data_IF_414568495540
#
_entry.id   IF_414568495540
#
_cell.length_a   1.000
_cell.length_b   1.000
_cell.length_c   1.000
_cell.angle_alpha   90.00
_cell.angle_beta   90.00
_cell.angle_gamma   90.00
#
_symmetry.space_group_name_H-M   'P 1'
#
loop_
_entity.id
_entity.type
_entity.pdbx_description
1 polymer ?
#
# COMPACT_ATOMS: atom_id res chain seq x y z
N UNK A 1 3.65 -1.64 -24.33
CA UNK A 1 3.83 -1.74 -23.01
C UNK A 1 5.34 -1.81 -22.82
N UNK A 2 6.58 -1.00 -21.95
CA UNK A 2 7.74 -1.43 -21.66
C UNK A 2 7.82 -3.48 -21.33
N UNK A 3 8.42 -4.00 -21.72
CA UNK A 3 8.42 -5.45 -21.85
C UNK A 3 8.98 -5.54 -20.58
N UNK A 4 9.21 -6.22 -19.59
CA UNK A 4 10.45 -6.38 -18.51
C UNK A 4 10.45 -8.03 -18.38
N UNK A 5 11.76 -8.31 -18.23
CA UNK A 5 12.17 -9.42 -18.40
C UNK A 5 13.09 -9.51 -16.65
N UNK A 6 12.77 -10.46 -16.40
CA UNK A 6 13.71 -11.28 -15.13
C UNK A 6 14.87 -11.57 -14.86
N UNK A 7 15.81 -11.46 -14.46
CA UNK A 7 17.03 -11.27 -14.59
C UNK A 7 18.23 -11.55 -13.25
N UNK A 8 19.27 -12.02 -13.45
CA UNK A 8 19.79 -12.03 -12.28
C UNK A 8 20.32 -10.80 -12.03
N UNK A 9 20.91 -10.39 -10.81
CA UNK A 9 21.53 -9.28 -10.22
C UNK A 9 22.69 -9.07 -10.68
N UNK A 10 22.95 -8.00 -11.84
CA UNK A 10 24.12 -7.60 -12.30
C UNK A 10 25.16 -7.22 -10.96
N UNK A 11 26.59 -7.23 -11.87
CA UNK A 11 27.45 -6.71 -10.68
C UNK A 11 27.20 -4.94 -10.83
N UNK A 12 27.11 -4.05 -10.13
CA UNK A 12 27.24 -2.76 -10.25
C UNK A 12 28.62 -2.36 -9.73
N UNK A 13 28.92 -1.21 -10.77
CA UNK A 13 29.51 -0.05 -10.03
C UNK A 13 29.42 0.51 -9.48
N UNK A 14 30.55 1.10 -8.54
CA UNK A 14 30.11 1.86 -7.18
C UNK A 14 29.48 2.96 -7.49
N UNK A 15 29.31 3.74 -8.60
CA UNK A 15 29.18 5.42 -9.13
C UNK A 15 27.61 4.50 -9.67
N UNK A 16 27.26 3.26 -10.46
CA UNK A 16 26.11 2.93 -10.80
C UNK A 16 24.64 4.10 -9.78
N UNK A 17 23.58 4.58 -10.16
CA UNK A 17 22.88 5.29 -9.92
C UNK A 17 22.05 4.42 -8.56
N UNK A 18 22.07 5.16 -7.74
CA UNK A 18 20.78 4.30 -6.66
C UNK A 18 19.76 5.48 -6.26
N UNK A 19 18.47 5.02 -6.07
CA UNK A 19 17.76 5.64 -5.05
C UNK A 19 17.02 4.71 -3.69
N UNK A 20 17.67 5.23 -2.23
CA UNK A 20 17.17 5.09 -1.38
C UNK A 20 15.95 5.29 -0.64
N UNK A 21 14.73 4.76 -0.33
CA UNK A 21 13.34 5.32 0.31
C UNK A 21 13.47 4.78 1.80
N UNK A 22 13.67 5.81 2.66
CA UNK A 22 13.71 5.20 4.15
C UNK A 22 12.42 4.88 4.69
N UNK A 23 11.80 4.10 5.29
CA UNK A 23 10.49 4.14 5.63
C UNK A 23 10.35 3.48 6.88
N UNK A 24 11.24 4.28 8.17
CA UNK A 24 10.89 4.04 9.26
C UNK A 24 11.90 2.52 9.45
N UNK A 25 11.63 1.31 9.48
CA UNK A 25 12.67 0.43 9.67
C UNK A 25 12.92 -0.38 8.34
N UNK A 26 12.18 0.22 7.33
CA UNK A 26 12.21 -0.44 6.02
C UNK A 26 12.94 0.43 4.93
N UNK A 27 13.70 -0.10 4.44
CA UNK A 27 14.63 0.87 3.12
C UNK A 27 14.40 0.15 1.78
N UNK A 28 14.12 0.55 0.78
CA UNK A 28 13.71 0.50 -0.36
C UNK A 28 15.28 0.95 -1.00
N UNK A 29 15.99 -0.02 -1.50
CA UNK A 29 17.13 0.72 -2.82
C UNK A 29 16.48 0.00 -3.91
N UNK A 30 16.80 0.95 -4.99
CA UNK A 30 16.58 0.99 -6.24
C UNK A 30 17.79 1.32 -7.01
N UNK A 31 18.24 0.39 -7.76
CA UNK A 31 19.79 0.58 -8.14
C UNK A 31 19.66 0.16 -9.57
N UNK A 32 20.42 1.06 -10.40
CA UNK A 32 20.00 0.96 -11.97
C UNK A 32 21.73 1.41 -12.93
N UNK A 33 21.56 0.17 -14.00
CA UNK A 33 23.09 0.42 -14.44
C UNK A 33 23.23 1.82 -15.03
N UNK A 34 22.16 2.39 -15.77
CA UNK A 34 22.04 3.74 -16.10
C UNK A 34 20.96 4.74 -15.52
N UNK A 35 21.28 5.93 -15.66
CA UNK A 35 20.20 6.85 -15.16
C UNK A 35 19.14 6.79 -15.92
N UNK A 36 18.06 6.76 -15.27
CA UNK A 36 16.75 6.98 -16.00
C UNK A 36 16.40 8.70 -15.92
N UNK A 37 16.44 8.90 -17.44
CA UNK A 37 15.64 10.15 -17.86
C UNK A 37 14.22 10.45 -17.38
N UNK A 38 13.91 11.99 -16.67
CA UNK A 38 12.35 12.03 -16.86
C UNK A 38 11.47 11.44 -17.73
N UNK A 39 10.24 11.37 -18.11
CA UNK A 39 9.30 10.55 -19.36
C UNK A 39 9.42 12.22 -19.74
N UNK A 40 9.53 12.34 -21.17
CA UNK A 40 9.42 13.57 -21.82
C UNK A 40 7.97 13.72 -21.67
N UNK A 41 7.11 13.84 -21.00
CA UNK A 41 5.77 13.92 -20.83
C UNK A 41 5.51 15.08 -19.32
N UNK A 42 4.35 15.78 -19.47
CA UNK A 42 4.26 16.36 -18.40
C UNK A 42 2.45 16.73 -18.88
N UNK A 43 2.32 16.53 -17.22
CA UNK A 43 0.61 16.41 -16.97
C UNK A 43 0.09 17.76 -17.08
N UNK A 44 -0.72 18.41 -17.98
CA UNK A 44 -1.74 19.55 -17.60
C UNK A 44 -2.82 19.49 -16.83
N UNK A 45 -3.29 18.52 -16.81
CA UNK A 45 -4.55 18.45 -15.89
C UNK A 45 -4.99 16.84 -15.66
N UNK A 46 -6.18 16.49 -15.29
CA UNK A 46 -6.74 15.03 -14.59
C UNK A 46 -6.38 14.24 -15.67
N UNK A 47 -7.30 14.89 -16.98
CA UNK A 47 -7.71 14.33 -18.55
C UNK A 47 -6.27 14.21 -19.53
N UNK A 48 -5.46 15.31 -19.39
CA UNK A 48 -4.37 15.84 -20.49
C UNK A 48 -2.89 15.37 -20.30
N UNK A 49 -1.75 15.43 -21.20
CA UNK A 49 -0.86 15.64 -20.89
C UNK A 49 -0.26 16.15 -22.53
N UNK A 50 1.01 16.60 -22.21
CA UNK A 50 2.25 16.72 -23.56
C UNK A 50 2.86 16.07 -23.48
N UNK A 51 3.17 15.82 -24.32
CA UNK A 51 4.88 15.43 -24.73
C UNK A 51 5.84 16.36 -25.45
N UNK A 52 6.68 16.75 -24.57
CA UNK A 52 7.27 17.76 -24.49
C UNK A 52 8.60 17.81 -25.52
N UNK A 53 8.60 16.60 -26.47
CA UNK A 53 9.94 16.42 -27.25
C UNK A 53 8.81 17.30 -28.77
N UNK A 54 7.48 16.72 -29.21
CA UNK A 54 6.30 17.35 -30.27
C UNK A 54 5.47 18.57 -29.72
N UNK A 55 5.58 18.53 -28.29
CA UNK A 55 4.49 19.96 -28.02
C UNK A 55 2.98 19.04 -28.07
N UNK A 56 2.53 18.05 -28.77
CA UNK A 56 1.46 18.20 -28.53
C UNK A 56 0.20 17.20 -27.25
N UNK A 57 -0.27 17.92 -27.36
CA UNK A 57 -1.39 17.46 -25.98
C UNK A 57 -2.24 16.15 -26.80
N UNK A 58 -2.08 15.30 -25.49
CA UNK A 58 -2.81 14.01 -25.80
C UNK A 58 -3.61 13.70 -24.22
N UNK A 59 -4.67 12.73 -24.43
CA UNK A 59 -5.88 12.32 -23.67
C UNK A 59 -5.01 11.20 -22.91
N UNK A 60 -5.52 11.28 -21.57
CA UNK A 60 -5.11 9.80 -20.84
C UNK A 60 -6.01 8.86 -21.29
N UNK A 61 -5.75 7.77 -21.85
CA UNK A 61 -6.75 6.53 -21.93
C UNK A 61 -6.95 5.88 -20.63
N UNK A 62 -8.40 5.75 -20.86
CA UNK A 62 -8.70 5.46 -18.76
C UNK A 62 -9.77 4.33 -18.91
N UNK A 63 -9.60 3.18 -18.18
CA UNK A 63 -10.60 1.97 -18.14
C UNK A 63 -11.35 2.33 -16.97
N UNK A 64 -12.34 1.73 -16.97
CA UNK A 64 -13.67 1.95 -16.20
C UNK A 64 -13.66 1.89 -14.88
N UNK A 65 -12.68 0.42 -14.68
CA UNK A 65 -12.28 0.17 -13.55
C UNK A 65 -10.48 0.32 -12.59
N UNK A 66 -9.93 0.47 -11.33
CA UNK A 66 -8.91 0.25 -11.21
C UNK A 66 -7.97 -1.24 -11.75
N UNK A 67 -9.15 -1.67 -12.19
CA UNK A 67 -8.01 -3.27 -12.75
C UNK A 67 -7.59 -2.63 -14.09
N UNK A 68 -8.04 -2.32 -14.84
CA UNK A 68 -7.70 -2.03 -16.46
C UNK A 68 -6.31 -1.25 -16.51
N UNK A 69 -5.89 -0.27 -15.00
CA UNK A 69 -4.37 -0.06 -15.11
C UNK A 69 -3.53 -0.41 -14.14
N UNK A 70 -2.97 -2.35 -14.39
CA UNK A 70 -2.15 -2.52 -13.50
C UNK A 70 -0.99 -1.73 -12.89
N UNK A 71 -0.46 -0.76 -13.76
CA UNK A 71 0.42 0.08 -13.27
C UNK A 71 0.13 1.03 -11.79
N UNK A 72 -1.05 2.04 -12.04
CA UNK A 72 -2.11 2.47 -11.42
C UNK A 72 -2.31 1.68 -10.44
N UNK A 73 -2.51 0.37 -10.26
CA UNK A 73 -2.86 0.01 -8.76
C UNK A 73 -1.26 -0.54 -8.43
N UNK A 74 -0.47 -1.21 -9.03
CA UNK A 74 1.33 -1.75 -8.25
C UNK A 74 1.50 0.19 -7.70
N UNK A 75 1.41 1.06 -7.90
CA UNK A 75 1.79 2.10 -7.39
C UNK A 75 0.95 2.70 -6.47
N UNK A 76 -0.62 2.65 -6.49
CA UNK A 76 -1.55 3.05 -5.44
C UNK A 76 -0.72 1.90 -4.47
N UNK A 77 -0.83 0.79 -4.20
CA UNK A 77 -0.30 -0.50 -2.86
C UNK A 77 0.84 -0.53 -2.57
N UNK A 78 1.97 0.45 -3.59
CA UNK A 78 3.15 0.82 -2.94
C UNK A 78 3.11 1.85 -1.96
N UNK A 79 2.28 3.08 -2.66
CA UNK A 79 2.04 4.47 -1.98
C UNK A 79 1.65 3.81 -0.47
N UNK A 80 0.47 2.61 0.04
CA UNK A 80 -0.13 2.95 0.56
C UNK A 80 0.95 1.94 1.60
N UNK A 81 2.06 0.94 1.13
CA UNK A 81 3.12 0.32 1.63
C UNK A 81 3.90 1.43 2.67
N UNK A 82 4.41 2.41 1.66
CA UNK A 82 5.23 3.23 2.13
C UNK A 82 4.96 4.27 3.33
N UNK A 83 3.61 4.35 3.04
CA UNK A 83 2.75 5.54 4.19
C UNK A 83 2.67 4.73 5.44
N UNK A 84 2.34 3.19 5.20
CA UNK A 84 2.04 2.59 6.56
C UNK A 84 3.65 2.06 7.57
N UNK A 85 4.72 1.64 6.09
CA UNK A 85 6.00 1.79 6.72
C UNK A 85 6.60 2.58 7.78
N UNK A 86 6.46 3.88 6.81
CA UNK A 86 6.65 4.95 7.34
C UNK A 86 6.53 5.69 8.77
N UNK A 87 5.24 5.36 8.58
CA UNK A 87 4.24 5.73 10.45
C UNK A 87 4.37 5.32 11.17
N UNK A 88 4.54 3.54 11.21
CA UNK A 88 3.82 2.79 11.83
C UNK A 88 5.16 1.76 12.26
N UNK A 89 6.22 2.59 12.86
CA UNK A 89 7.46 2.17 13.43
C UNK A 89 7.72 1.13 14.30
N UNK A 90 6.86 1.58 15.79
CA UNK A 90 6.19 1.10 17.17
C UNK A 90 5.20 0.38 17.03
N UNK A 91 4.58 -0.86 16.78
CA UNK A 91 3.10 -1.40 16.90
C UNK A 91 2.70 -0.89 18.01
N UNK A 92 3.11 -0.84 19.19
CA UNK A 92 2.25 -0.84 20.36
C UNK A 92 1.85 1.01 20.27
N UNK A 93 2.42 1.82 19.39
CA UNK A 93 1.93 2.89 19.53
C UNK A 93 0.72 3.58 18.51
N UNK A 94 -0.29 2.20 17.66
CA UNK A 94 -0.58 2.10 16.52
C UNK A 94 -2.13 1.35 16.98
N UNK A 95 -3.56 1.41 16.62
CA UNK A 95 -4.43 0.73 16.48
C UNK A 95 -5.26 0.70 15.22
N UNK A 96 -5.27 -0.71 14.70
CA UNK A 96 -6.11 -0.80 13.38
C UNK A 96 -6.86 -1.06 13.51
N UNK A 97 -7.83 -0.36 13.32
CA UNK A 97 -9.42 -0.31 13.40
C UNK A 97 -10.04 -0.86 12.06
N UNK A 98 -10.63 -1.47 12.20
CA UNK A 98 -11.96 -1.81 10.87
C UNK A 98 -13.28 -1.43 10.91
N UNK A 99 -13.91 -0.56 10.17
CA UNK A 99 -15.44 0.06 10.75
C UNK A 99 -16.02 -0.79 9.00
N UNK A 100 -17.13 -1.42 9.31
CA UNK A 100 -17.89 -1.87 8.40
C UNK A 100 -19.34 -1.66 8.29
N UNK A 101 -20.19 -1.48 7.37
CA UNK A 101 -21.53 -1.26 7.20
C UNK A 101 -22.43 -2.39 7.08
N UNK A 102 -23.29 -2.28 8.40
CA UNK A 102 -24.39 -3.60 8.35
C UNK A 102 -25.08 -3.96 7.31
N UNK A 103 -25.58 -2.52 6.12
CA UNK A 103 -25.74 -2.63 4.76
C UNK A 103 -24.98 -2.71 3.60
N UNK A 104 -25.31 -3.25 2.20
CA UNK A 104 -24.51 -3.11 1.33
C UNK A 104 -24.06 -2.14 0.61
N UNK A 105 -23.13 -0.91 1.71
CA UNK A 105 -23.44 0.51 1.32
C UNK A 105 -22.11 0.43 0.34
N UNK A 106 -22.41 1.10 -1.37
CA UNK A 106 -21.96 1.17 -2.39
C UNK A 106 -21.39 2.71 -2.77
N UNK A 107 -22.05 3.82 -1.95
CA UNK A 107 -21.99 5.42 -2.28
C UNK A 107 -20.85 5.92 -1.50
N UNK A 108 -20.06 5.78 -2.34
CA UNK A 108 -18.40 6.77 -1.93
C UNK A 108 -18.50 7.98 -1.47
N UNK A 109 -19.51 8.73 -1.89
CA UNK A 109 -19.79 9.52 -1.20
C UNK A 109 -19.99 9.69 0.45
N UNK A 110 -21.09 9.18 0.67
CA UNK A 110 -21.50 8.57 1.95
C UNK A 110 -20.69 8.01 2.88
N UNK A 111 -20.10 7.35 2.17
CA UNK A 111 -18.60 6.52 3.04
C UNK A 111 -18.01 8.14 3.39
N UNK A 112 -17.55 8.81 2.75
CA UNK A 112 -16.43 10.04 2.85
C UNK A 112 -17.02 10.74 4.32
N UNK A 113 -17.98 10.90 4.37
CA UNK A 113 -18.96 12.02 4.93
C UNK A 113 -19.10 11.15 6.13
N UNK A 114 -19.25 9.76 6.30
CA UNK A 114 -19.53 9.30 7.42
C UNK A 114 -18.53 9.07 8.39
N UNK A 115 -17.66 8.53 7.95
CA UNK A 115 -16.10 8.81 8.23
C UNK A 115 -15.56 10.14 8.59
N UNK A 116 -15.99 10.99 7.95
CA UNK A 116 -15.76 12.27 8.75
C UNK A 116 -16.25 12.75 9.89
N UNK A 117 -17.47 12.39 10.42
CA UNK A 117 -18.16 12.66 11.26
C UNK A 117 -17.94 11.70 12.49
N UNK A 118 -17.52 10.42 12.40
CA UNK A 118 -16.95 9.24 12.88
C UNK A 118 -15.95 10.21 13.20
N UNK A 119 -15.07 10.18 12.94
CA UNK A 119 -13.45 11.59 13.03
C UNK A 119 -13.57 11.94 13.83
N UNK A 120 -14.51 13.25 13.85
CA UNK A 120 -14.76 14.53 14.50
C UNK A 120 -15.62 14.00 16.36
N UNK A 121 -16.44 12.72 16.24
CA UNK A 121 -16.79 12.43 17.57
C UNK A 121 -15.54 11.46 18.20
N UNK A 122 -14.44 10.75 17.31
CA UNK A 122 -13.40 10.11 17.84
C UNK A 122 -12.36 11.62 18.69
N UNK A 123 -12.29 12.25 17.64
CA UNK A 123 -11.48 13.46 18.67
C UNK A 123 -11.57 14.23 19.88
N UNK A 124 -13.05 14.30 19.46
CA UNK A 124 -14.24 14.90 20.92
C UNK A 124 -13.75 13.83 21.95
N UNK A 125 -13.65 12.56 21.92
CA UNK A 125 -13.87 11.54 22.94
C UNK A 125 -12.53 11.49 23.25
N UNK A 126 -11.15 11.46 22.48
CA UNK A 126 -9.88 11.19 23.23
C UNK A 126 -9.65 12.95 23.30
N UNK A 127 -10.36 14.25 23.80
CA UNK A 127 -10.27 15.23 23.98
C UNK A 127 -10.65 15.42 25.55
N UNK A 128 -12.04 14.35 25.53
CA UNK A 128 -12.66 14.34 26.73
C UNK A 128 -12.16 13.39 27.66
N UNK A 129 -11.29 12.58 27.14
CA UNK A 129 -10.72 11.43 28.03
C UNK A 129 -8.88 11.36 28.06
N UNK A 130 -8.78 12.96 28.19
CA UNK A 130 -7.22 13.15 28.12
C UNK A 130 -6.35 12.53 27.40
N UNK A 131 -6.69 11.98 26.15
CA UNK A 131 -5.88 11.11 25.18
C UNK A 131 -5.52 12.23 24.03
N UNK A 132 -3.75 12.33 23.49
CA UNK A 132 -3.46 13.08 22.81
C UNK A 132 -4.29 12.21 21.48
N UNK A 133 -3.99 13.93 20.63
CA UNK A 133 -5.02 13.38 19.32
C UNK A 133 -4.14 12.29 18.52
N UNK A 134 -4.31 11.54 17.84
CA UNK A 134 -3.69 10.40 16.64
C UNK A 134 -3.72 11.23 15.71
N UNK A 135 -2.63 10.58 14.77
CA UNK A 135 -2.83 10.97 13.52
C UNK A 135 -3.53 9.90 12.46
N UNK A 136 -3.95 9.60 11.49
CA UNK A 136 -4.40 8.70 11.12
C UNK A 136 -4.03 8.18 9.59
N UNK A 137 -4.08 7.17 9.01
CA UNK A 137 -3.91 6.41 7.47
C UNK A 137 -5.50 5.32 7.66
N UNK A 138 -6.34 5.91 6.50
CA UNK A 138 -7.61 5.11 6.40
C UNK A 138 -7.18 4.55 4.70
N UNK A 139 -7.60 3.16 4.82
CA UNK A 139 -7.15 2.55 3.61
C UNK A 139 -8.96 2.26 3.15
N UNK A 140 -9.74 2.54 2.11
CA UNK A 140 -10.80 2.06 1.55
C UNK A 140 -10.84 0.62 1.21
N UNK A 141 -11.13 0.10 1.55
CA UNK A 141 -11.22 -2.18 0.64
C UNK A 141 -13.03 -2.08 0.49
N UNK A 142 -13.46 -2.41 -1.06
CA UNK A 142 -14.73 -3.30 -1.03
C UNK A 142 -14.53 -4.71 -0.76
N UNK A 143 -15.67 -4.38 -0.56
CA UNK A 143 -15.89 -6.47 0.11
C UNK A 143 -16.49 -6.98 -0.79
N UNK A 144 -16.42 -8.49 -0.81
CA UNK A 144 -16.71 -9.15 -2.16
C UNK A 144 -17.93 -8.96 -2.82
N UNK A 145 -18.87 -8.51 -1.61
CA UNK A 145 -20.35 -7.81 -1.73
C UNK A 145 -20.71 -6.13 -2.66
N UNK A 146 -19.49 -5.76 -3.01
CA UNK A 146 -19.41 -4.23 -2.83
C UNK A 146 -19.60 -3.37 -1.66
N UNK A 147 -19.90 -3.72 -0.74
CA UNK A 147 -19.75 -2.61 0.60
C UNK A 147 -18.48 -2.25 0.76
N UNK A 148 -18.17 -1.03 1.16
CA UNK A 148 -17.12 -0.30 1.61
C UNK A 148 -16.96 -0.82 2.82
N UNK A 149 -15.22 -1.27 3.46
CA UNK A 149 -14.95 -1.15 4.65
C UNK A 149 -13.94 0.53 4.78
N UNK A 150 -13.87 0.62 6.13
CA UNK A 150 -12.21 1.56 6.26
C UNK A 150 -11.67 0.51 7.13
N UNK A 151 -10.26 0.68 6.68
CA UNK A 151 -9.34 0.23 7.74
C UNK A 151 -8.58 1.35 8.16
N UNK A 152 -8.21 1.29 9.12
CA UNK A 152 -7.34 3.09 9.76
C UNK A 152 -6.65 2.49 10.51
N UNK A 153 -5.78 2.97 10.69
CA UNK A 153 -4.51 2.88 11.24
C UNK A 153 -4.37 4.11 11.94
N UNK A 154 -5.01 3.93 13.21
CA UNK A 154 -4.48 5.30 14.81
C UNK A 154 -3.21 5.55 15.02
N UNK A 155 -2.35 6.40 15.04
CA UNK A 155 -0.97 6.39 15.07
C UNK A 155 -0.89 7.68 16.59
N UNK A 156 -0.46 7.39 17.64
CA UNK A 156 0.32 8.13 18.50
C UNK A 156 1.37 7.94 18.32
N UNK A 157 1.80 8.89 19.07
CA UNK A 157 3.66 9.37 19.15
C UNK A 157 4.20 8.60 20.45
N UNK A 158 3.19 8.23 21.41
CA UNK A 158 3.08 7.40 22.38
C UNK A 158 2.60 6.01 22.49
N UNK A 159 2.64 5.45 23.42
CA UNK A 159 1.97 3.92 23.68
C UNK A 159 0.18 3.97 23.24
N UNK A 160 -0.25 3.98 22.39
CA UNK A 160 -1.77 3.67 21.90
C UNK A 160 -2.63 3.24 23.21
N UNK A 161 -3.77 4.56 23.70
CA UNK A 161 -4.61 4.02 24.52
C UNK A 161 -5.45 2.52 24.13
N UNK A 162 -6.12 2.10 25.19
CA UNK A 162 -7.15 0.93 25.10
C UNK A 162 -8.25 1.77 25.02
N UNK A 163 -9.13 1.71 24.03
CA UNK A 163 -9.92 2.20 23.20
C UNK A 163 -11.42 0.90 23.10
N UNK A 164 -12.40 1.27 24.47
CA UNK A 164 -13.72 0.20 24.37
C UNK A 164 -14.32 0.08 22.55
N UNK A 165 -13.91 -1.40 22.39
CA UNK A 165 -15.10 -0.91 21.00
C UNK A 165 -16.37 -1.08 20.97
N UNK A 166 -17.38 -1.52 22.09
CA UNK A 166 -18.50 -1.87 22.29
C UNK A 166 -19.24 -0.95 22.48
N UNK A 167 -18.29 0.01 23.72
CA UNK A 167 -18.98 0.85 23.98
C UNK A 167 -18.37 2.29 23.81
N UNK A 168 -17.36 1.86 22.76
CA UNK A 168 -17.48 3.65 22.62
C UNK A 168 -16.88 3.43 20.52
N UNK A 169 -15.73 2.82 20.37
CA UNK A 169 -15.87 2.77 19.08
C UNK A 169 -17.35 2.89 18.28
N UNK A 170 -17.84 1.54 18.41
CA UNK A 170 -19.12 1.11 17.97
C UNK A 170 -20.21 2.08 17.55
N UNK A 171 -20.58 2.59 18.63
CA UNK A 171 -21.71 3.93 18.59
C UNK A 171 -21.03 4.72 18.16
N UNK A 172 -20.29 5.04 18.36
CA UNK A 172 -19.21 6.65 17.32
C UNK A 172 -19.54 5.98 15.95
N UNK A 173 -19.50 4.84 15.18
CA UNK A 173 -19.53 4.32 14.32
C UNK A 173 -20.90 4.68 13.64
N UNK A 174 -21.85 3.85 14.45
CA UNK A 174 -23.04 3.91 14.50
C UNK A 174 -23.87 3.17 12.97
N UNK A 175 -22.83 2.92 12.09
CA UNK A 175 -23.55 2.11 11.04
C UNK A 175 -23.45 0.08 10.49
N UNK A 176 -22.62 -0.17 11.47
CA UNK A 176 -22.58 -1.42 11.52
C UNK A 176 -21.53 -1.82 12.79
N UNK A 177 -20.35 -2.91 12.37
CA UNK A 177 -20.25 -3.45 13.26
C UNK A 177 -18.43 -2.90 12.99
N UNK A 178 -17.61 -2.87 13.94
CA UNK A 178 -16.43 -1.79 14.12
C UNK A 178 -15.90 -3.38 14.80
N UNK A 179 -14.43 -2.91 14.33
CA UNK A 179 -13.38 -4.32 15.31
C UNK A 179 -11.55 -3.24 15.14
N UNK A 180 -11.09 -3.78 16.84
CA UNK A 180 -9.91 -2.56 16.81
C UNK A 180 -8.83 -3.83 17.28
N UNK A 181 -7.99 -3.69 16.88
CA UNK A 181 -6.20 -4.52 17.69
C UNK A 181 -5.48 -3.95 17.54
N UNK A 182 -4.40 -4.46 18.10
CA UNK A 182 -3.52 -4.25 18.65
C UNK A 182 -2.47 -4.50 17.49
N UNK A 183 -1.51 -3.87 16.85
CA UNK A 183 -0.52 -4.71 15.85
C UNK A 183 0.66 -5.19 17.27
N UNK A 184 0.80 -6.30 17.27
CA UNK A 184 2.07 -6.93 17.62
C UNK A 184 2.71 -7.76 16.70
N UNK A 185 3.95 -7.98 16.73
CA UNK A 185 5.03 -9.23 15.83
C UNK A 185 4.92 -9.17 14.41
N UNK A 186 4.74 -7.50 14.25
CA UNK A 186 4.76 -7.62 12.49
C UNK A 186 6.19 -7.03 12.02
N UNK A 187 6.75 -7.38 11.73
CA UNK A 187 8.38 -6.91 11.19
C UNK A 187 7.75 -5.72 9.90
N UNK A 188 6.93 -6.02 9.02
CA UNK A 188 6.41 -5.15 7.72
C UNK A 188 5.12 -4.95 7.76
N UNK A 189 4.51 -4.43 8.56
CA UNK A 189 3.20 -4.30 8.50
C UNK A 189 2.56 -3.58 7.23
N UNK A 190 2.73 -2.75 6.61
CA UNK A 190 2.87 -2.15 5.28
C UNK A 190 2.75 -3.29 3.93
N UNK A 191 3.60 -4.07 3.94
CA UNK A 191 3.85 -5.46 2.96
C UNK A 191 2.51 -6.12 2.95
N UNK A 192 1.89 -6.81 4.73
CA UNK A 192 1.43 -7.82 5.31
C UNK A 192 -0.37 -6.62 4.60
N UNK A 193 -0.44 -5.36 5.03
CA UNK A 193 -1.57 -4.99 5.00
C UNK A 193 -1.39 -4.65 3.41
N UNK A 194 -0.37 -4.61 2.61
CA UNK A 194 -0.93 -4.09 0.98
C UNK A 194 -1.68 -5.35 0.29
N UNK A 195 -1.28 -6.37 0.94
CA UNK A 195 -1.48 -7.86 0.51
C UNK A 195 -3.03 -8.38 1.02
N UNK A 196 -3.38 -7.72 2.18
CA UNK A 196 -4.47 -7.71 2.81
C UNK A 196 -5.80 -6.98 1.83
N UNK A 197 -5.48 -6.08 1.64
CA UNK A 197 -6.35 -4.75 0.47
C UNK A 197 -6.69 -5.83 -0.49
N UNK A 198 -5.21 -5.88 -1.35
CA UNK A 198 -5.63 -6.51 -2.70
C UNK A 198 -5.98 -7.68 -2.74
N UNK A 199 -5.83 -9.13 -2.22
CA UNK A 199 -6.36 -10.32 -2.51
C UNK A 199 -7.49 -10.73 -2.30
N UNK A 200 -8.06 -11.60 -2.75
CA UNK A 200 -9.58 -11.91 -2.28
C UNK A 200 -9.73 -13.56 -2.51
N UNK A 201 -10.44 -14.31 -1.80
CA UNK A 201 -10.50 -15.25 -1.79
C UNK A 201 -11.39 -15.83 -3.28
N UNK A 202 -10.71 -16.68 -3.70
CA UNK A 202 -11.11 -17.31 -4.96
C UNK A 202 -12.35 -17.94 -4.97
N UNK A 203 -13.09 -18.55 -3.83
CA UNK A 203 -14.22 -18.75 -3.86
C UNK A 203 -15.61 -17.47 -3.77
N UNK A 204 -14.65 -16.23 -3.28
CA UNK A 204 -15.45 -15.11 -3.73
C UNK A 204 -15.45 -14.55 -4.98
N UNK A 205 -14.13 -14.49 -5.48
CA UNK A 205 -13.93 -13.71 -6.77
C UNK A 205 -14.36 -14.80 -7.86
N UNK A 206 -14.41 -15.82 -7.94
CA UNK A 206 -15.53 -16.55 -8.90
C UNK A 206 -17.22 -16.48 -8.80
N UNK A 207 -17.57 -15.44 -7.79
CA UNK A 207 -19.00 -15.34 -7.67
C UNK A 207 -18.95 -13.98 -8.19
N UNK A 208 -17.57 -13.27 -9.06
CA UNK A 208 -18.08 -11.79 -9.63
C UNK A 208 -18.82 -12.16 -11.03
N UNK A 209 -19.21 -11.24 -11.53
CA UNK A 209 -19.43 -10.95 -12.95
C UNK A 209 -18.54 -10.95 -13.93
N UNK A 210 -17.43 -10.02 -13.35
CA UNK A 210 -15.98 -9.90 -14.01
C UNK A 210 -15.14 -10.57 -13.78
N UNK A 211 -15.02 -11.65 -12.95
CA UNK A 211 -14.39 -12.79 -12.69
C UNK A 211 -13.53 -12.88 -13.91
N UNK A 212 -12.06 -13.47 -14.29
CA UNK A 212 -11.64 -13.30 -15.57
C UNK A 212 -10.55 -14.98 -14.93
N UNK A 213 -10.93 -15.87 -16.05
CA UNK A 213 -10.27 -17.14 -16.03
C UNK A 213 -8.55 -17.26 -15.43
N UNK A 214 -8.18 -16.31 -16.49
CA UNK A 214 -6.74 -16.76 -16.43
C UNK A 214 -5.82 -15.63 -14.98
N UNK A 215 -6.75 -16.11 -14.10
CA UNK A 215 -5.92 -15.15 -12.57
C UNK A 215 -4.71 -16.23 -11.32
N UNK A 216 -4.06 -15.56 -11.38
CA UNK A 216 -3.06 -16.18 -10.71
C UNK A 216 -3.43 -16.42 -9.35
N UNK A 217 -3.74 -17.54 -8.62
CA UNK A 217 -3.67 -17.99 -7.14
C UNK A 217 -2.84 -18.19 -6.68
N UNK A 218 -3.02 -17.85 -5.03
CA UNK A 218 -1.70 -18.11 -4.12
C UNK A 218 -2.27 -19.24 -3.12
N UNK A 219 -1.93 -19.69 -2.53
CA UNK A 219 -2.32 -20.61 -1.19
C UNK A 219 -2.05 -19.59 0.20
N UNK A 220 -2.84 -19.52 1.47
CA UNK A 220 -2.21 -18.80 1.92
C UNK A 220 -2.77 -19.67 3.52
N UNK A 221 -2.06 -19.80 4.27
CA UNK A 221 -2.00 -20.10 5.62
C UNK A 221 -2.75 -19.64 6.67
N UNK A 222 -4.18 -19.79 7.15
CA UNK A 222 -4.82 -18.84 7.87
C UNK A 222 -4.76 -19.48 9.23
N UNK A 223 -4.19 -19.13 10.52
CA UNK A 223 -4.60 -19.65 11.54
C UNK A 223 -6.23 -19.11 12.06
N UNK A 224 -7.14 -19.35 12.64
CA UNK A 224 -8.75 -19.10 12.88
C UNK A 224 -8.24 -18.80 14.48
N UNK A 225 -9.36 -18.20 15.07
CA UNK A 225 -8.80 -17.61 16.80
C UNK A 225 -9.60 -18.97 17.60
N UNK A 226 -9.16 -20.22 17.13
CA UNK A 226 -9.47 -21.60 17.74
C UNK A 226 -8.16 -22.35 17.56
N UNK A 227 -7.25 -21.44 16.91
CA UNK A 227 -5.64 -22.16 16.55
C UNK A 227 -6.10 -23.38 15.72
N UNK A 228 -6.56 -23.51 14.86
CA UNK A 228 -7.00 -24.78 13.83
C UNK A 228 -6.08 -23.74 12.55
N UNK A 229 -5.37 -23.88 11.63
CA UNK A 229 -4.30 -23.34 10.59
C UNK A 229 -5.02 -24.27 9.26
N UNK A 230 -5.94 -23.57 8.78
CA UNK A 230 -6.40 -23.79 6.75
C UNK A 230 -5.97 -23.14 6.24
N UNK A 231 -5.91 -24.04 4.82
CA UNK A 231 -5.24 -23.02 4.02
C UNK A 231 -6.38 -22.52 2.76
N UNK A 232 -6.34 -21.54 2.30
CA UNK A 232 -7.32 -20.92 1.59
C UNK A 232 -6.84 -20.47 0.15
N UNK A 233 -7.10 -20.56 -1.09
CA UNK A 233 -6.28 -19.96 -1.87
C UNK A 233 -7.54 -18.67 -2.23
N UNK A 234 -5.92 -17.65 -2.74
CA UNK A 234 -6.31 -15.92 -2.75
C UNK A 234 -6.22 -15.86 -3.98
N UNK A 235 -7.05 -14.63 -5.08
CA UNK A 235 -6.35 -14.38 -6.03
C UNK A 235 -5.71 -13.28 -5.82
N UNK A 236 -4.54 -12.75 -6.46
CA UNK A 236 -3.85 -11.65 -6.62
C UNK A 236 -4.19 -10.79 -6.92
N UNK A 237 -4.93 -9.54 -6.27
CA UNK A 237 -5.32 -8.39 -7.03
C UNK A 237 -7.03 -8.55 -7.40
N UNK A 238 -7.28 -9.51 -6.92
CA UNK A 238 -8.92 -9.62 -7.06
C UNK A 238 -10.23 -8.61 -6.69
N UNK A 239 -9.63 -7.62 -5.49
CA UNK A 239 -10.43 -7.30 -4.86
C UNK A 239 -10.46 -5.67 -5.98
N UNK A 240 -9.50 -5.75 -6.94
CA UNK A 240 -8.87 -4.29 -7.70
C UNK A 240 -9.99 -3.80 -8.73
N UNK A 241 -10.90 -5.17 -9.45
CA UNK A 241 -11.79 -5.06 -10.29
C UNK A 241 -13.41 -4.16 -9.73
N UNK A 242 -12.99 -4.36 -8.16
CA UNK A 242 -14.32 -3.87 -7.38
C UNK A 242 -14.35 -2.49 -7.61
N UNK A 243 -13.01 -1.27 -7.40
CA UNK A 243 -12.47 -0.43 -7.31
C UNK A 243 -13.09 0.62 -8.45
N UNK A 244 -14.15 1.55 -8.36
CA UNK A 244 -14.26 2.85 -9.38
C UNK A 244 -13.10 3.10 -9.82
N UNK A 245 -12.77 2.99 -11.10
CA UNK A 245 -11.75 4.54 -11.79
C UNK A 245 -11.85 5.92 -10.88
N UNK A 246 -10.48 6.42 -10.48
CA UNK A 246 -10.64 7.64 -10.42
C UNK A 246 -10.91 7.67 -8.57
N UNK A 247 -11.32 6.31 -7.66
CA UNK A 247 -11.74 6.51 -6.33
C UNK A 247 -9.83 6.61 -5.71
N UNK A 248 -10.48 7.59 -4.78
CA UNK A 248 -9.37 8.21 -3.81
C UNK A 248 -9.69 6.56 -2.40
N UNK A 249 -8.30 5.99 -2.47
CA UNK A 249 -8.31 4.69 -1.68
C UNK A 249 -8.11 5.12 -0.15
N UNK A 250 -7.18 6.15 -0.51
CA UNK A 250 -5.99 6.30 0.91
C UNK A 250 -6.73 7.62 0.83
N UNK A 251 -6.82 7.78 2.17
CA UNK A 251 -6.80 9.11 3.00
C UNK A 251 -5.89 9.24 3.96
N UNK A 252 -5.20 10.44 4.83
CA UNK A 252 -4.37 10.50 5.88
C UNK A 252 -4.84 11.98 6.28
N UNK A 253 -4.16 12.28 7.34
CA UNK A 253 -4.21 13.26 8.39
C UNK A 253 -2.92 13.82 7.83
N UNK A 254 -2.33 15.19 8.54
CA UNK A 254 -1.50 16.17 7.52
C UNK A 254 -0.17 16.10 8.47
N UNK A 255 -0.34 14.81 9.97
CA UNK A 255 0.87 14.56 10.70
C UNK A 255 1.14 13.56 10.00
N UNK A 256 0.69 12.81 8.83
CA UNK A 256 1.49 11.42 8.35
C UNK A 256 2.48 12.08 7.30
N UNK A 257 3.59 11.67 8.17
CA UNK A 257 5.05 11.47 6.56
C UNK A 257 4.68 10.27 5.63
N UNK A 258 5.65 11.17 4.58
CA UNK A 258 5.61 10.58 3.25
C UNK A 258 7.25 10.33 3.12
N UNK A 259 7.75 9.45 2.70
CA UNK A 259 8.99 8.88 2.40
C UNK A 259 9.17 9.76 0.80
N UNK A 260 10.85 10.15 0.71
CA UNK A 260 10.91 10.62 0.14
C UNK A 260 11.98 9.56 -0.94
N UNK A 261 12.04 9.46 -1.92
CA UNK A 261 13.76 9.00 -2.30
C UNK A 261 14.86 9.84 -2.24
N UNK A 262 15.34 9.44 -1.94
CA UNK A 262 16.74 9.90 -2.04
C UNK A 262 18.11 9.30 -2.81
N UNK A 263 18.63 9.93 -4.02
CA UNK A 263 19.30 9.84 -4.90
C UNK A 263 20.58 10.01 -4.57
N UNK A 264 21.55 8.82 -4.70
CA UNK A 264 22.74 8.70 -4.61
C UNK A 264 23.33 7.78 -5.18
N UNK A 265 25.10 7.16 -5.11
CA UNK A 265 25.92 6.17 -5.76
C UNK A 265 25.50 4.77 -5.14
N UNK A 266 25.70 3.99 -5.63
CA UNK A 266 25.34 2.91 -5.31
C UNK A 266 26.44 2.01 -4.09
N UNK A 267 27.73 3.03 -3.93
CA UNK A 267 28.37 2.82 -2.52
C UNK A 267 28.17 3.39 -1.22
N UNK A 268 27.26 4.74 -1.58
CA UNK A 268 26.85 5.18 -0.66
C UNK A 268 25.23 4.46 -0.27
N UNK A 269 24.30 4.05 -1.05
CA UNK A 269 23.50 3.00 -0.54
C UNK A 269 23.88 2.08 0.30
N UNK A 270 25.28 1.38 -0.36
CA UNK A 270 25.60 0.06 0.62
C UNK A 270 26.04 0.59 2.03
N UNK A 271 26.52 1.30 2.10
CA UNK A 271 26.65 1.96 3.18
C UNK A 271 25.36 2.19 3.94
N UNK A 272 24.40 3.00 3.47
CA UNK A 272 23.14 3.24 4.04
C UNK A 272 22.57 2.24 4.79
N UNK A 273 22.62 0.66 4.02
CA UNK A 273 21.68 -0.51 4.58
C UNK A 273 22.52 -1.26 4.90
N UNK A 274 23.88 -1.25 5.31
CA UNK A 274 24.72 -1.88 6.12
C UNK A 274 24.51 -2.75 7.37
N UNK A 275 23.59 -1.87 8.56
CA UNK A 275 23.37 -2.55 9.24
C UNK A 275 21.74 -3.33 9.55
N UNK A 276 21.47 -3.01 8.25
CA UNK A 276 20.18 -4.05 7.86
C UNK A 276 20.28 -5.43 6.95
N UNK A 277 19.45 -6.28 7.07
CA UNK A 277 19.06 -7.33 6.76
C UNK A 277 18.34 -7.31 5.35
N UNK A 278 18.88 -7.54 4.43
CA UNK A 278 18.15 -8.05 3.08
C UNK A 278 17.22 -8.74 3.71
N UNK A 279 15.75 -8.42 3.06
CA UNK A 279 14.70 -9.13 3.07
C UNK A 279 14.35 -9.81 1.65
N UNK A 280 14.35 -8.72 0.83
CA UNK A 280 14.13 -9.14 -0.07
C UNK A 280 14.56 -8.74 -1.59
N UNK A 281 15.22 -8.93 -3.15
CA UNK A 281 15.74 -8.65 -4.33
C UNK A 281 15.65 -8.82 -5.15
N UNK A 282 14.88 -8.46 -6.18
CA UNK A 282 14.81 -8.56 -7.38
C UNK A 282 15.37 -7.87 -8.81
N UNK A 283 16.10 -8.36 -9.79
CA UNK A 283 16.21 -7.65 -10.81
C UNK A 283 15.68 -7.69 -12.09
N UNK A 284 15.73 -7.09 -13.01
CA UNK A 284 14.63 -7.15 -14.19
C UNK A 284 15.62 -5.91 -15.15
N UNK A 285 15.57 -6.44 -16.20
CA UNK A 285 15.67 -6.08 -17.31
C UNK A 285 14.69 -5.24 -18.46
N UNK A 286 14.69 -4.08 -18.53
CA UNK A 286 13.64 -2.87 -19.07
C UNK A 286 14.35 -2.97 -20.32
N UNK A 287 13.30 -3.21 -21.26
CA UNK A 287 13.39 -3.86 -22.84
C UNK A 287 12.62 -2.36 -24.00
N UNK A 288 13.44 -2.06 -24.72
CA UNK A 288 12.92 -0.94 -25.30
C UNK A 288 12.09 -1.59 -26.19
N UNK A 289 11.07 -0.91 -27.53
CA UNK A 289 9.86 -1.15 -28.59
C UNK A 289 10.97 -1.87 -29.34
N UNK A 290 11.82 -2.15 -29.88
CA UNK A 290 13.02 -3.17 -30.47
C UNK A 290 13.64 -4.29 -29.69
N UNK A 291 12.62 -4.60 -28.67
CA UNK A 291 13.43 -5.43 -27.69
C UNK A 291 14.82 -5.79 -27.31
N UNK A 292 15.44 -4.35 -27.29
CA UNK A 292 16.95 -4.57 -26.80
C UNK A 292 16.74 -3.71 -25.24
N UNK A 293 17.59 -4.81 -24.16
CA UNK A 293 17.76 -4.05 -23.06
C UNK A 293 18.11 -2.63 -22.73
N UNK A 294 17.27 -2.01 -22.35
CA UNK A 294 18.09 -0.50 -22.08
C UNK A 294 18.32 -0.20 -21.24
N UNK A 295 17.78 -1.32 -19.95
CA UNK A 295 18.66 -0.82 -18.93
C UNK A 295 18.06 -1.87 -17.88
N UNK A 296 18.92 -2.19 -16.76
CA UNK A 296 18.80 -3.10 -16.03
C UNK A 296 18.77 -2.45 -14.22
N UNK A 297 17.51 -2.99 -13.58
CA UNK A 297 17.13 -2.39 -12.28
C UNK A 297 17.11 -3.58 -11.57
N UNK A 298 17.86 -3.39 -10.32
CA UNK A 298 17.79 -3.71 -8.93
C UNK A 298 16.76 -3.32 -8.55
N UNK A 299 15.63 -3.95 -7.41
CA UNK A 299 15.07 -3.39 -6.43
C UNK A 299 15.40 -4.39 -5.01
N UNK A 300 15.52 -3.69 -3.83
CA UNK A 300 16.08 -4.50 -2.92
C UNK A 300 15.29 -3.68 -1.91
N UNK A 301 14.69 -4.83 -0.76
CA UNK A 301 14.33 -4.62 0.47
C UNK A 301 15.57 -4.85 1.84
N UNK A 302 15.50 -3.52 2.64
CA UNK A 302 16.82 -4.04 3.94
C UNK A 302 15.30 -3.80 5.36
N UNK A 303 15.76 -4.40 6.27
CA UNK A 303 15.14 -4.39 7.60
C UNK A 303 16.32 -4.25 8.93
N UNK A 304 16.25 -3.07 9.13
CA UNK A 304 16.65 -2.71 10.30
C UNK A 304 16.46 -3.70 11.47
N UNK A 305 15.09 -3.83 11.77
CA UNK A 305 14.29 -4.77 13.01
C UNK A 305 15.23 -6.16 12.52
N UNK A 306 15.59 -6.20 11.82
CA UNK A 306 16.15 -8.29 11.71
C UNK A 306 17.39 -7.92 11.29
N UNK A 307 18.34 -8.39 12.36
CA UNK A 307 19.81 -8.02 12.26
C UNK A 307 20.14 -9.71 11.44
N UNK A 308 21.01 -9.66 11.28
CA UNK A 308 21.70 -11.16 10.96
C UNK A 308 22.01 -11.50 12.26
N UNK A 309 21.53 -12.79 12.24
CA UNK A 309 22.56 -13.65 13.57
C UNK A 309 23.95 -13.78 13.25
N UNK A 310 24.95 -13.46 13.95
CA UNK A 310 26.35 -13.82 13.64
C UNK A 310 26.04 -14.87 14.28
#
# INVERSE_FOLDING_TARGET
MRNIREVEQPDYDNNSPCKVTTMGNILEVVTMQKPVSPPPIRKIDADHYVDLRTGEVFDYERGDTRADSLQGIRRTLAHIRNLVNTNVTEPENVRWVTLTYAENMTDTKRLYRDYEKFWKKFLYWCKRNGISKPEYINVIEPQGRGAWHCHVFFIWDEKAPYIPNNEVLQPMWGHGFTKIKALTDVDNVGAYFSAYLADMPLDEYEKLSCARLDVQSVEKEFTNDDGLTKTKKFVKGGRLVLYPAKMNIVRKSSGIKVAVPESMTYDEARKKVSSAKLTYSRSYEVVGDDDVAVNVVTKAYYNRKRREMQ
#
